data_IF_958692337632
#
_entry.id   IF_958692337632
#
_cell.length_a   1.000
_cell.length_b   1.000
_cell.length_c   1.000
_cell.angle_alpha   90.00
_cell.angle_beta   90.00
_cell.angle_gamma   90.00
#
_symmetry.space_group_name_H-M   'P 1'
#
loop_
_entity.id
_entity.type
_entity.pdbx_description
1 polymer ?
#
# COMPACT_ATOMS: atom_id res chain seq x y z
N UNK A 1 16.71 -18.60 24.19
CA UNK A 1 15.92 -18.33 22.74
C UNK A 1 15.21 -18.50 22.22
N UNK A 2 14.63 -18.03 20.38
CA UNK A 2 13.65 -17.40 20.26
C UNK A 2 12.96 -19.07 19.76
N UNK A 3 11.98 -19.63 19.84
CA UNK A 3 12.19 -21.16 19.21
C UNK A 3 11.25 -20.62 17.87
N UNK A 4 11.87 -20.47 16.79
CA UNK A 4 11.27 -19.81 15.57
C UNK A 4 10.54 -21.07 14.64
N UNK A 5 11.14 -22.21 14.90
CA UNK A 5 10.07 -22.76 14.34
C UNK A 5 8.82 -22.67 13.55
N UNK A 6 8.25 -22.71 15.35
CA UNK A 6 6.70 -22.46 15.68
C UNK A 6 5.94 -21.11 14.90
N UNK A 7 6.99 -20.44 14.21
CA UNK A 7 6.23 -19.22 13.44
C UNK A 7 6.17 -19.16 12.25
N UNK A 8 7.06 -20.61 11.71
CA UNK A 8 7.01 -20.45 9.94
C UNK A 8 5.55 -20.71 9.54
N UNK A 9 4.83 -21.45 10.09
CA UNK A 9 3.31 -21.83 9.50
C UNK A 9 2.59 -20.58 9.91
N UNK A 10 2.30 -20.00 10.85
CA UNK A 10 1.93 -18.41 11.00
C UNK A 10 2.46 -17.03 9.93
N UNK A 11 3.63 -17.28 9.49
CA UNK A 11 4.33 -16.24 8.56
C UNK A 11 3.64 -16.62 7.90
N UNK A 12 3.89 -17.90 6.92
CA UNK A 12 3.44 -18.31 5.74
C UNK A 12 1.80 -17.94 5.54
N UNK A 13 1.24 -18.43 6.66
CA UNK A 13 -0.48 -17.96 6.24
C UNK A 13 -0.48 -16.35 6.40
N UNK A 14 0.13 -15.58 7.46
CA UNK A 14 0.27 -13.81 7.00
C UNK A 14 0.59 -13.59 5.75
N UNK A 15 1.52 -13.89 5.27
CA UNK A 15 1.95 -14.03 3.58
C UNK A 15 1.20 -13.84 2.32
N UNK A 16 0.63 -15.23 2.80
CA UNK A 16 -0.27 -15.60 1.63
C UNK A 16 -1.65 -14.22 1.67
N UNK A 17 -2.68 -14.77 3.22
CA UNK A 17 -3.44 -12.89 3.50
C UNK A 17 -2.88 -11.82 3.11
N UNK A 18 -2.11 -11.83 2.98
CA UNK A 18 -1.39 -10.07 3.40
C UNK A 18 -1.16 -9.49 1.21
N UNK A 19 -0.88 -10.95 0.70
CA UNK A 19 -0.96 -10.77 -0.74
C UNK A 19 -1.98 -10.59 -1.37
N UNK A 20 -3.23 -11.27 -0.62
CA UNK A 20 -4.80 -11.06 -1.18
C UNK A 20 -5.31 -10.06 -0.91
N UNK A 21 -5.01 -9.39 0.36
CA UNK A 21 -5.52 -8.05 0.79
C UNK A 21 -4.77 -7.06 -0.02
N UNK A 22 -3.49 -6.91 -0.47
CA UNK A 22 -2.62 -5.93 -1.44
C UNK A 22 -3.57 -5.73 -2.67
N UNK A 23 -3.43 -7.19 -3.54
CA UNK A 23 -4.67 -7.42 -4.57
C UNK A 23 -5.66 -6.59 -4.73
N UNK A 24 -6.80 -6.90 -3.48
CA UNK A 24 -7.94 -6.49 -3.76
C UNK A 24 -7.91 -5.07 -3.37
N UNK A 25 -6.63 -4.30 -3.04
CA UNK A 25 -6.68 -3.05 -2.19
C UNK A 25 -6.21 -2.17 -3.72
N UNK A 26 -5.65 -2.87 -4.56
CA UNK A 26 -4.81 -2.53 -6.16
C UNK A 26 -5.96 -2.58 -6.99
N UNK A 27 -6.77 -3.41 -6.94
CA UNK A 27 -8.32 -3.66 -7.23
C UNK A 27 -9.32 -2.68 -7.18
N UNK A 28 -9.26 -1.99 -5.93
CA UNK A 28 -10.28 -1.06 -5.78
C UNK A 28 -9.55 -0.08 -6.17
N UNK A 29 -8.41 0.09 -5.99
CA UNK A 29 -7.89 1.92 -6.38
C UNK A 29 -7.74 1.77 -7.68
N UNK A 30 -7.75 0.69 -8.64
CA UNK A 30 -8.05 0.86 -10.00
C UNK A 30 -9.61 1.09 -10.59
N UNK A 31 -10.09 0.75 -9.64
CA UNK A 31 -11.54 0.52 -9.93
C UNK A 31 -12.44 2.06 -9.78
N UNK A 32 -11.64 2.73 -8.69
CA UNK A 32 -11.85 4.22 -8.13
C UNK A 32 -11.60 4.88 -9.59
N UNK A 33 -10.51 4.55 -9.85
CA UNK A 33 -10.17 5.57 -11.49
C UNK A 33 -10.82 4.89 -12.78
N UNK A 34 -11.39 4.55 -12.81
CA UNK A 34 -12.38 3.96 -13.83
C UNK A 34 -11.73 2.87 -15.02
N UNK A 35 -11.66 2.08 -13.76
CA UNK A 35 -11.03 0.25 -14.82
C UNK A 35 -12.43 -0.34 -14.67
N UNK A 36 -13.78 0.60 -14.50
CA UNK A 36 -14.80 -0.71 -15.25
C UNK A 36 -15.06 -0.04 -16.39
N UNK A 37 -14.37 0.36 -17.06
CA UNK A 37 -14.21 0.73 -19.08
C UNK A 37 -13.82 -0.33 -19.73
N UNK A 38 -14.30 -0.79 -20.48
CA UNK A 38 -14.16 -2.29 -21.74
C UNK A 38 -12.49 -2.01 -22.10
N UNK A 39 -11.65 -1.17 -21.15
CA UNK A 39 -10.42 -1.11 -22.34
C UNK A 39 -9.25 -1.57 -21.59
N UNK A 40 -9.75 -2.07 -20.13
CA UNK A 40 -8.60 -2.97 -19.68
C UNK A 40 -7.63 -1.73 -18.45
N UNK A 41 -6.88 -2.64 -17.39
CA UNK A 41 -5.90 -2.03 -16.79
C UNK A 41 -4.91 -0.55 -17.38
N UNK A 42 -4.63 -1.29 -18.78
CA UNK A 42 -3.54 -0.43 -19.32
C UNK A 42 -3.95 0.97 -19.82
N UNK A 43 -5.39 0.84 -20.33
CA UNK A 43 -5.72 1.97 -20.69
C UNK A 43 -6.33 2.93 -19.78
N UNK A 44 -6.69 2.20 -18.61
CA UNK A 44 -7.20 2.75 -17.29
C UNK A 44 -5.77 3.74 -16.94
N UNK A 45 -4.59 3.11 -16.77
CA UNK A 45 -3.07 3.54 -16.22
C UNK A 45 -3.06 5.34 -17.37
N UNK A 46 -3.43 4.87 -18.72
CA UNK A 46 -3.07 6.23 -19.68
C UNK A 46 -3.96 6.89 -19.27
N UNK A 47 -5.29 6.55 -19.17
CA UNK A 47 -6.32 7.59 -18.52
C UNK A 47 -6.05 8.87 -17.58
N UNK A 48 -5.63 8.09 -16.46
CA UNK A 48 -5.20 8.51 -15.00
C UNK A 48 -4.03 9.57 -15.38
N UNK A 49 -2.88 8.98 -16.13
CA UNK A 49 -1.45 9.81 -16.83
C UNK A 49 -2.72 11.36 -17.37
N UNK A 50 -3.33 11.18 -18.52
CA UNK A 50 -3.49 12.05 -19.20
C UNK A 50 -4.76 13.13 -19.44
N UNK A 51 -5.78 12.00 -18.37
CA UNK A 51 -6.77 13.08 -17.37
C UNK A 51 -6.93 12.57 -16.24
N UNK A 52 -6.12 13.32 -15.17
CA UNK A 52 -7.21 13.01 -13.97
C UNK A 52 -8.19 13.95 -13.42
N UNK A 53 -9.62 12.53 -12.89
CA UNK A 53 -10.35 13.07 -12.77
C UNK A 53 -10.24 14.07 -11.66
N UNK A 54 -11.38 14.81 -11.63
CA UNK A 54 -11.77 15.71 -10.42
C UNK A 54 -12.51 14.58 -9.28
N UNK A 55 -11.78 14.46 -8.15
CA UNK A 55 -12.62 14.23 -7.17
C UNK A 55 -13.18 15.09 -6.16
N UNK A 56 -14.41 14.52 -5.56
CA UNK A 56 -14.88 14.87 -4.64
C UNK A 56 -14.63 14.53 -3.38
N UNK A 57 -15.11 15.77 -2.30
CA UNK A 57 -14.73 16.05 -0.82
C UNK A 57 -15.70 14.20 -0.20
N UNK A 58 -16.59 13.98 -0.91
CA UNK A 58 -17.74 13.24 0.13
C UNK A 58 -16.59 11.82 -0.49
N UNK A 59 -16.01 11.34 -1.75
CA UNK A 59 -15.26 10.74 -2.17
C UNK A 59 -14.15 10.31 -1.42
N UNK A 60 -13.61 11.55 -1.26
CA UNK A 60 -12.12 11.86 -0.32
C UNK A 60 -12.30 11.53 1.61
N UNK A 61 -13.86 11.43 2.50
CA UNK A 61 -13.78 10.97 3.26
C UNK A 61 -14.47 9.45 3.39
N UNK A 62 -14.88 8.75 2.06
CA UNK A 62 -14.99 7.78 2.22
C UNK A 62 -13.90 6.38 1.88
N UNK A 63 -13.13 7.13 1.23
CA UNK A 63 -11.77 6.29 0.71
C UNK A 63 -11.05 6.63 2.29
N UNK A 64 -10.22 7.71 2.37
CA UNK A 64 -9.29 8.30 2.84
C UNK A 64 -9.35 7.37 4.54
N UNK A 65 -10.46 7.02 5.50
CA UNK A 65 -10.64 6.96 6.35
C UNK A 65 -10.77 4.96 6.28
N UNK A 66 -11.03 4.26 5.36
CA UNK A 66 -10.62 3.15 5.48
C UNK A 66 -9.21 2.47 4.78
N UNK A 67 -8.84 3.66 3.62
CA UNK A 67 -7.20 3.17 3.02
C UNK A 67 -6.11 3.53 4.70
N UNK A 68 -6.53 4.66 5.91
CA UNK A 68 -5.72 4.73 6.31
C UNK A 68 -5.76 3.73 7.45
N UNK A 69 -6.88 3.17 7.73
CA UNK A 69 -6.98 1.58 8.52
C UNK A 69 -6.43 0.43 7.85
N UNK A 70 -6.38 0.63 6.79
CA UNK A 70 -6.08 -0.95 6.20
C UNK A 70 -4.71 -1.15 5.69
N UNK A 71 -4.00 0.49 5.55
CA UNK A 71 -3.02 0.36 5.01
C UNK A 71 -2.18 0.48 6.60
N UNK A 72 -2.54 1.01 7.48
CA UNK A 72 -2.30 0.79 8.72
C UNK A 72 -1.96 -0.51 9.88
N UNK A 73 -3.16 -1.33 9.42
CA UNK A 73 -2.92 -2.73 9.74
C UNK A 73 -1.82 -2.92 8.69
N UNK A 74 -2.10 -3.26 7.98
CA UNK A 74 -0.92 -4.12 7.18
C UNK A 74 0.26 -3.66 7.41
N UNK A 75 0.70 -2.43 7.58
CA UNK A 75 1.87 -1.61 7.96
C UNK A 75 2.24 -2.53 9.30
N UNK A 76 1.47 -2.44 10.57
CA UNK A 76 1.89 -2.75 12.10
C UNK A 76 1.65 -4.85 11.61
N UNK A 77 0.96 -5.12 11.08
CA UNK A 77 0.95 -6.72 11.15
C UNK A 77 2.24 -7.04 10.52
N UNK A 78 2.78 -6.99 9.10
CA UNK A 78 3.51 -7.04 8.63
C UNK A 78 4.49 -6.54 9.62
N UNK A 79 4.75 -5.23 9.82
CA UNK A 79 6.54 -5.16 10.85
C UNK A 79 6.33 -6.05 12.33
N UNK A 80 5.22 -6.01 12.60
CA UNK A 80 5.42 -6.99 13.84
C UNK A 80 6.08 -8.23 13.95
N UNK A 81 5.87 -8.69 12.80
CA UNK A 81 6.79 -9.97 12.42
C UNK A 81 8.13 -10.14 12.16
N UNK A 82 8.40 -9.12 11.71
CA UNK A 82 9.67 -8.62 11.76
C UNK A 82 10.52 -8.13 12.84
N UNK A 83 9.87 -7.81 14.36
CA UNK A 83 10.38 -8.29 15.60
C UNK A 83 10.88 -9.62 15.56
N UNK A 84 10.33 -10.58 15.27
CA UNK A 84 10.76 -12.30 15.30
C UNK A 84 12.01 -12.50 13.85
N UNK A 85 12.32 -11.45 13.21
CA UNK A 85 13.51 -11.78 12.44
C UNK A 85 15.05 -11.76 13.16
N UNK A 86 15.72 -13.21 12.48
CA UNK A 86 17.24 -13.27 13.18
C UNK A 86 17.65 -12.70 12.14
N UNK A 87 17.59 -12.41 10.73
CA UNK A 87 18.46 -11.93 9.77
C UNK A 87 18.48 -10.70 9.32
N UNK A 88 17.46 -10.23 9.09
CA UNK A 88 17.08 -8.54 9.11
C UNK A 88 17.10 -7.90 10.40
N UNK A 89 17.74 -7.01 10.54
CA UNK A 89 17.93 -5.91 11.66
C UNK A 89 16.82 -4.97 11.92
N UNK A 90 16.91 -4.90 12.99
CA UNK A 90 15.79 -4.10 13.77
C UNK A 90 15.47 -2.57 12.96
N UNK A 91 16.67 -2.11 12.43
CA UNK A 91 16.93 -0.73 11.85
C UNK A 91 16.35 -0.21 10.54
N UNK A 92 16.65 -1.59 9.84
CA UNK A 92 16.54 -1.23 8.60
C UNK A 92 14.57 -1.64 8.85
N UNK A 93 14.06 -2.73 9.31
CA UNK A 93 12.80 -2.88 9.45
C UNK A 93 12.10 -1.53 9.72
N UNK A 94 12.26 -0.57 10.88
CA UNK A 94 11.84 0.58 11.43
C UNK A 94 11.97 1.50 10.05
N UNK A 95 12.91 1.64 8.95
CA UNK A 95 13.31 2.45 8.46
C UNK A 95 12.51 2.57 6.56
N UNK A 96 12.52 1.15 6.60
CA UNK A 96 11.01 0.04 5.60
C UNK A 96 9.91 1.01 6.20
N UNK A 97 9.22 0.59 7.35
CA UNK A 97 7.74 0.64 8.00
C UNK A 97 7.68 2.66 7.74
N UNK A 98 8.53 3.25 8.08
CA UNK A 98 8.50 4.65 8.30
C UNK A 98 8.32 5.22 6.97
N UNK A 99 8.99 4.33 6.29
CA UNK A 99 9.30 5.00 4.74
C UNK A 99 7.33 4.76 4.39
N UNK A 100 7.35 3.35 4.16
CA UNK A 100 5.82 3.37 4.06
C UNK A 100 4.51 4.03 4.47
N UNK A 101 5.03 4.44 5.98
CA UNK A 101 3.75 5.45 6.77
C UNK A 101 3.94 6.75 5.84
N UNK A 102 5.08 7.28 4.97
CA UNK A 102 5.77 8.34 4.47
C UNK A 102 4.98 8.30 3.34
N UNK A 103 4.80 7.38 2.43
CA UNK A 103 4.48 7.06 0.98
C UNK A 103 2.77 6.79 1.24
N UNK A 104 2.13 6.23 2.35
CA UNK A 104 1.01 6.00 2.50
C UNK A 104 -0.25 7.76 2.79
N UNK A 105 0.65 8.48 3.99
CA UNK A 105 0.48 9.79 3.83
C UNK A 105 0.36 11.02 2.98
N UNK A 106 1.32 10.74 1.86
CA UNK A 106 1.65 11.47 0.73
C UNK A 106 0.57 10.87 0.06
N UNK A 107 -0.17 9.79 -0.12
CA UNK A 107 -1.45 9.40 -0.96
C UNK A 107 -2.10 9.82 -0.79
N UNK A 108 -2.33 10.29 0.40
CA UNK A 108 -3.50 10.44 1.01
C UNK A 108 -3.74 11.87 0.99
N UNK A 109 -2.90 13.33 1.11
CA UNK A 109 -2.63 14.18 0.88
C UNK A 109 -2.94 14.69 -0.47
N UNK A 110 -2.31 13.69 -1.15
CA UNK A 110 -2.62 14.29 -2.81
C UNK A 110 -3.82 13.87 -3.34
N UNK A 111 -4.97 13.17 -2.79
CA UNK A 111 -6.64 12.81 -2.76
C UNK A 111 -6.94 14.22 -2.15
N UNK A 112 -6.47 14.50 -1.46
CA UNK A 112 -7.27 16.22 -0.75
C UNK A 112 -6.57 17.48 -1.70
N UNK A 113 -5.09 16.98 -1.93
CA UNK A 113 -5.64 18.33 -3.13
C UNK A 113 -5.76 18.05 -4.41
N UNK A 114 -5.93 17.24 -5.18
CA UNK A 114 -6.98 16.54 -6.16
C UNK A 114 -8.53 17.50 -6.31
N UNK A 115 -8.76 17.51 -4.61
CA UNK A 115 -10.24 17.79 -4.04
C UNK A 115 -10.47 19.28 -4.05
N UNK A 116 -9.27 19.88 -3.79
CA UNK A 116 -9.20 21.21 -3.82
C UNK A 116 -8.32 21.78 -5.37
N UNK A 117 -8.43 21.33 -6.70
CA UNK A 117 -8.14 21.43 -7.90
C UNK A 117 -6.67 21.58 -8.35
N UNK A 118 -5.48 20.86 -7.56
CA UNK A 118 -4.64 20.91 -7.92
C UNK A 118 -4.56 19.18 -8.75
N UNK A 119 -4.74 19.48 -10.13
CA UNK A 119 -4.86 18.05 -10.79
C UNK A 119 -3.37 17.67 -10.63
N UNK A 120 -2.44 18.36 -10.89
CA UNK A 120 -0.95 17.72 -10.88
C UNK A 120 -0.76 16.98 -9.86
N UNK A 121 -1.31 17.32 -8.95
CA UNK A 121 -1.01 16.17 -7.49
C UNK A 121 -1.76 14.40 -8.18
N UNK A 122 -2.42 14.37 -8.69
CA UNK A 122 -2.65 13.11 -9.80
C UNK A 122 -1.47 12.02 -9.84
N UNK A 123 -0.18 12.71 -10.44
CA UNK A 123 1.14 12.38 -10.60
C UNK A 123 1.56 11.72 -9.30
N UNK A 124 1.46 12.45 -8.30
CA UNK A 124 2.15 12.33 -6.79
C UNK A 124 1.13 11.08 -6.29
N UNK A 125 -0.06 11.10 -6.14
CA UNK A 125 -0.80 10.22 -6.19
C UNK A 125 -0.61 8.43 -6.84
N UNK A 126 -0.07 8.94 -8.28
CA UNK A 126 0.59 7.56 -8.87
C UNK A 126 1.75 6.94 -8.57
N UNK A 127 2.72 7.83 -7.90
CA UNK A 127 3.96 7.70 -7.95
C UNK A 127 3.97 7.36 -6.93
N UNK A 128 2.99 7.77 -5.32
CA UNK A 128 3.20 7.23 -3.93
C UNK A 128 2.82 6.18 -3.89
N UNK A 129 1.98 5.35 -4.49
CA UNK A 129 1.34 4.24 -4.41
C UNK A 129 2.06 2.84 -5.09
N UNK A 130 2.32 3.35 -6.10
CA UNK A 130 3.59 2.12 -6.74
C UNK A 130 4.69 2.01 -6.04
N UNK A 131 5.28 3.41 -5.15
CA UNK A 131 6.52 3.13 -4.21
C UNK A 131 5.89 2.51 -2.92
N UNK A 132 4.74 2.64 -2.47
CA UNK A 132 4.16 1.93 -1.20
C UNK A 132 3.79 0.89 -1.67
N UNK A 133 3.66 0.13 -2.63
CA UNK A 133 3.32 -1.25 -3.42
C UNK A 133 5.18 -1.69 -3.60
N UNK A 134 5.69 -1.09 -4.00
CA UNK A 134 6.85 -1.91 -4.32
C UNK A 134 7.96 -2.09 -2.74
N UNK A 135 7.86 -1.12 -1.87
CA UNK A 135 8.08 -1.16 -0.22
C UNK A 135 7.87 -1.84 0.47
N UNK A 136 6.15 -2.60 0.20
CA UNK A 136 5.73 -3.40 1.00
C UNK A 136 5.94 -4.82 0.47
N UNK A 137 6.13 -5.04 -0.73
CA UNK A 137 6.47 -6.30 -1.54
C UNK A 137 8.46 -6.67 -1.07
N UNK A 138 8.85 -5.30 -1.01
CA UNK A 138 10.07 -5.78 0.19
C UNK A 138 10.30 -6.12 1.47
N UNK A 139 9.34 -5.37 2.33
CA UNK A 139 8.85 -5.57 3.29
C UNK A 139 8.71 -7.61 3.00
N UNK A 140 7.38 -8.13 3.18
CA UNK A 140 6.91 -9.06 2.61
C UNK A 140 8.07 -10.00 3.12
N UNK A 141 8.88 -9.86 1.21
CA UNK A 141 10.32 -10.54 1.66
C UNK A 141 11.12 -10.56 2.37
N UNK A 142 11.15 -9.49 3.20
CA UNK A 142 11.96 -9.46 4.10
C UNK A 142 11.54 -10.09 5.53
N UNK A 143 9.76 -10.59 5.28
CA UNK A 143 9.71 -11.40 6.12
C UNK A 143 9.66 -12.64 5.84
N UNK A 144 9.62 -12.78 4.25
CA UNK A 144 9.49 -14.05 4.04
C UNK A 144 11.86 -15.03 4.19
N UNK A 145 12.04 -14.03 4.30
CA UNK A 145 13.40 -14.66 4.08
C UNK A 145 14.09 -14.39 5.56
N UNK A 146 13.73 -13.49 6.64
CA UNK A 146 13.60 -13.39 7.74
C UNK A 146 14.30 -14.48 8.94
N UNK A 147 13.03 -15.41 8.67
CA UNK A 147 13.66 -17.02 9.47
C UNK A 147 14.64 -17.61 9.14
#
# INVERSE_FOLDING_TARGET
MKNVSLYKIPIAYMLVYVVFILSTGIWIFLLSQGLNSSDGVMSTIMSIVNSPEPKSVHNFIEVAAPHMFAIGAMVFVVSHFMLFSTKISQKTSLIVSMLLFIFALLNIFSYSAITFGFLVSGWIKLLSISIFILLFLLMLLMVAVSL
#
